data_IF_053536366768
#
_entry.id   IF_053536366768
#
_cell.length_a   1.000
_cell.length_b   1.000
_cell.length_c   1.000
_cell.angle_alpha   90.00
_cell.angle_beta   90.00
_cell.angle_gamma   90.00
#
_symmetry.space_group_name_H-M   'P 1'
#
loop_
_entity.id
_entity.type
_entity.pdbx_description
1 polymer ?
#
# COMPACT_ATOMS: atom_id res chain seq x y z
N UNK A 1 7.63 -8.59 -12.19
CA UNK A 1 6.81 -9.62 -12.40
C UNK A 1 4.89 -9.34 -12.60
N UNK A 2 4.49 -10.92 -12.51
CA UNK A 2 3.07 -10.55 -12.38
C UNK A 2 2.33 -9.68 -12.09
N UNK A 3 1.26 -8.54 -12.46
CA UNK A 3 0.56 -7.89 -11.33
C UNK A 3 -1.00 -8.56 -11.05
N UNK A 4 -0.66 -9.99 -10.28
CA UNK A 4 -1.76 -10.95 -9.83
C UNK A 4 -3.04 -10.24 -9.26
N UNK A 5 -2.56 -9.43 -8.46
CA UNK A 5 -3.57 -8.92 -7.22
C UNK A 5 -3.29 -7.25 -7.07
N UNK A 6 -4.51 -6.60 -7.26
CA UNK A 6 -4.12 -5.25 -7.42
C UNK A 6 -4.97 -4.49 -6.59
N UNK A 7 -5.14 -3.66 -5.73
CA UNK A 7 -6.40 -2.97 -5.07
C UNK A 7 -6.64 -1.32 -5.70
N UNK A 8 -7.65 -1.00 -5.70
CA UNK A 8 -8.04 0.49 -6.20
C UNK A 8 -8.47 1.08 -5.11
N UNK A 9 -7.54 2.53 -4.70
CA UNK A 9 -8.28 3.34 -3.50
C UNK A 9 -9.29 3.46 -3.88
N UNK A 10 -10.18 3.99 -3.52
CA UNK A 10 -11.52 4.52 -3.42
C UNK A 10 -11.09 6.18 -4.01
N UNK A 11 -11.49 6.62 -4.85
CA UNK A 11 -11.84 8.44 -4.80
C UNK A 11 -12.10 9.14 -3.45
N UNK A 12 -12.84 8.81 -2.79
CA UNK A 12 -13.52 9.65 -1.94
C UNK A 12 -12.69 9.40 -0.49
N UNK A 13 -11.87 8.36 -0.65
CA UNK A 13 -10.59 8.44 0.47
C UNK A 13 -9.56 9.11 0.36
N UNK A 14 -9.38 10.41 1.03
CA UNK A 14 -8.22 11.21 1.31
C UNK A 14 -6.73 10.43 0.95
N UNK A 15 -6.97 9.04 0.90
CA UNK A 15 -5.48 8.04 0.65
C UNK A 15 -5.54 8.26 -0.39
N UNK A 16 -6.69 8.40 -1.99
CA UNK A 16 -6.57 8.74 -3.01
C UNK A 16 -5.30 9.60 -3.72
N UNK A 17 -5.68 10.98 -3.19
CA UNK A 17 -4.47 12.10 -3.57
C UNK A 17 -3.21 11.85 -3.21
N UNK A 18 -2.86 10.73 -1.98
CA UNK A 18 -2.08 10.80 -1.62
C UNK A 18 -0.43 9.64 -2.51
N UNK A 19 -1.23 8.78 -2.68
CA UNK A 19 -1.32 7.32 -3.64
C UNK A 19 -1.16 8.06 -5.25
N UNK A 20 -2.18 8.87 -5.37
CA UNK A 20 -1.83 9.66 -6.95
C UNK A 20 -0.70 10.59 -7.01
N UNK A 21 -0.37 11.28 -6.05
CA UNK A 21 0.77 12.09 -5.79
C UNK A 21 2.27 11.66 -5.62
N UNK A 22 2.48 10.51 -4.66
CA UNK A 22 3.67 9.71 -4.79
C UNK A 22 3.45 8.34 -5.72
N UNK A 23 2.38 7.58 -6.63
CA UNK A 23 2.88 6.75 -7.36
C UNK A 23 2.55 6.91 -8.67
N UNK A 24 1.48 7.73 -8.89
CA UNK A 24 1.26 8.04 -10.26
C UNK A 24 -0.09 7.29 -10.55
N UNK A 25 -1.09 6.86 -10.18
CA UNK A 25 -2.25 6.27 -9.23
C UNK A 25 -2.54 5.65 -8.15
N UNK A 26 -3.84 5.63 -8.38
CA UNK A 26 -4.64 5.15 -6.87
C UNK A 26 -4.88 3.42 -7.14
N UNK A 27 -4.39 2.70 -8.19
CA UNK A 27 -4.49 1.43 -8.43
C UNK A 27 -3.09 0.59 -8.42
N UNK A 28 -3.22 0.05 -7.11
CA UNK A 28 -1.48 -0.56 -6.75
C UNK A 28 -1.39 -1.73 -6.73
N UNK A 29 -0.90 -2.58 -6.97
CA UNK A 29 -0.03 -4.13 -6.10
C UNK A 29 -0.21 -4.63 -4.77
N UNK A 30 -0.82 -5.90 -4.83
CA UNK A 30 -0.61 -5.92 -3.09
C UNK A 30 -0.43 -7.86 -2.97
N UNK A 31 0.59 -7.93 -1.85
CA UNK A 31 0.94 -9.28 -1.78
C UNK A 31 0.13 -10.01 -1.77
N UNK A 32 -1.47 -10.16 -1.27
CA UNK A 32 -2.39 -11.14 -1.07
C UNK A 32 -3.42 -10.40 -1.74
N UNK A 33 -4.53 -11.21 -2.25
CA UNK A 33 -6.06 -10.77 -2.69
C UNK A 33 -6.63 -10.96 -0.95
N UNK A 34 -6.77 -11.49 -0.13
CA UNK A 34 -6.78 -11.79 1.12
C UNK A 34 -6.71 -10.73 2.12
N UNK A 35 -7.15 -9.67 2.39
CA UNK A 35 -6.55 -8.89 3.53
C UNK A 35 -6.39 -9.58 5.06
N UNK A 36 -5.31 -9.31 5.54
CA UNK A 36 -5.34 -9.60 6.86
C UNK A 36 -5.68 -8.49 8.33
N UNK A 37 -5.96 -9.21 9.11
CA UNK A 37 -6.13 -8.11 10.71
C UNK A 37 -4.66 -7.86 11.15
N UNK A 38 -4.93 -6.30 11.18
CA UNK A 38 -3.58 -5.80 11.93
C UNK A 38 -4.28 -4.58 13.31
N UNK A 39 -3.49 -4.29 13.94
CA UNK A 39 -3.49 -3.18 14.62
C UNK A 39 -3.06 -2.12 14.51
N UNK A 40 -3.32 -0.94 13.78
CA UNK A 40 -3.19 0.79 13.32
C UNK A 40 -3.66 1.39 14.28
N UNK A 41 -2.26 2.74 14.08
CA UNK A 41 -2.83 3.73 15.42
C UNK A 41 -3.92 4.52 15.20
N UNK A 42 -4.75 4.10 16.54
CA UNK A 42 -6.02 4.66 16.78
C UNK A 42 -7.06 3.93 16.01
N UNK A 43 -7.00 2.59 15.53
CA UNK A 43 -8.11 1.58 14.51
C UNK A 43 -6.91 0.30 14.84
N UNK A 44 -7.64 -0.44 15.96
CA UNK A 44 -7.20 -1.91 16.73
C UNK A 44 -8.19 -2.59 15.62
N UNK A 45 -7.17 -3.79 15.09
CA UNK A 45 -8.38 -4.88 14.52
C UNK A 45 -8.79 -4.52 13.54
N UNK A 46 -8.16 -3.66 12.24
CA UNK A 46 -8.73 -3.54 11.12
C UNK A 46 -8.23 -4.85 10.13
N UNK A 47 -9.05 -4.27 9.36
CA UNK A 47 -8.85 -4.96 8.30
C UNK A 47 -7.85 -4.59 6.62
N UNK A 48 -6.47 -5.07 6.17
CA UNK A 48 -5.53 -4.25 5.28
C UNK A 48 -5.25 -5.07 4.59
N UNK A 49 -4.70 -4.33 3.07
CA UNK A 49 -3.91 -4.84 2.49
C UNK A 49 -2.72 -4.60 2.35
N UNK A 50 -1.45 -5.69 2.15
CA UNK A 50 -0.11 -4.59 2.17
C UNK A 50 0.47 -4.44 0.43
N UNK A 51 0.73 -3.54 0.49
CA UNK A 51 1.19 -2.69 -0.84
C UNK A 51 2.56 -3.89 -1.37
N UNK A 52 2.81 -4.24 -2.69
CA UNK A 52 3.90 -4.57 -3.11
C UNK A 52 4.66 -4.30 -3.29
N UNK A 53 5.75 -3.78 -2.44
CA UNK A 53 7.17 -3.00 -2.54
C UNK A 53 8.05 -3.33 -3.87
N UNK A 54 7.80 -4.92 -3.54
CA UNK A 54 8.86 -5.35 -4.91
C UNK A 54 8.44 -5.11 -6.22
N UNK A 55 6.86 -4.83 -6.26
CA UNK A 55 6.69 -3.65 -7.93
C UNK A 55 6.55 -2.51 -8.37
N UNK A 56 7.14 -1.97 -7.09
CA UNK A 56 7.43 -0.41 -7.39
C UNK A 56 8.56 -0.24 -8.00
N UNK A 57 8.97 0.81 -8.71
CA UNK A 57 9.96 1.66 -9.01
C UNK A 57 11.34 1.94 -7.85
N UNK A 58 12.28 2.31 -8.18
CA UNK A 58 13.09 2.46 -7.26
C UNK A 58 12.74 4.44 -7.10
N UNK A 59 12.44 5.05 -7.52
CA UNK A 59 11.58 6.62 -7.68
C UNK A 59 10.13 6.60 -7.24
N UNK A 60 9.21 5.33 -7.46
CA UNK A 60 8.43 5.43 -6.36
C UNK A 60 8.58 4.69 -5.09
N UNK A 61 9.15 4.01 -4.91
CA UNK A 61 9.83 3.83 -3.52
C UNK A 61 10.58 5.11 -2.76
N UNK A 62 10.98 6.24 -3.27
CA UNK A 62 11.39 7.42 -2.76
C UNK A 62 10.43 8.04 -2.73
N UNK A 63 10.14 8.48 -3.46
CA UNK A 63 8.64 9.06 -3.69
C UNK A 63 7.52 9.18 -2.13
N UNK A 64 7.16 8.11 -2.08
CA UNK A 64 6.57 6.90 -1.12
C UNK A 64 7.70 7.08 0.40
N UNK A 65 8.97 7.27 0.40
CA UNK A 65 9.12 7.01 1.82
C UNK A 65 9.56 8.46 1.98
N UNK A 66 9.73 9.47 1.43
CA UNK A 66 9.73 11.19 1.35
C UNK A 66 8.20 11.76 1.70
N UNK A 67 7.21 11.08 1.07
CA UNK A 67 6.02 11.90 2.06
C UNK A 67 5.52 11.15 3.16
N UNK A 68 6.24 9.65 3.29
CA UNK A 68 5.39 8.83 4.61
C UNK A 68 6.18 9.88 5.79
N UNK A 69 7.94 9.86 5.49
CA UNK A 69 8.34 10.99 6.03
C UNK A 69 7.77 12.31 6.57
N UNK A 70 7.75 12.81 6.09
CA UNK A 70 6.81 14.21 5.69
C UNK A 70 5.83 14.43 6.34
N UNK A 71 5.11 13.32 5.98
CA UNK A 71 3.58 13.40 6.79
C UNK A 71 3.22 12.91 8.28
N UNK A 72 4.23 12.06 8.73
CA UNK A 72 4.49 11.42 10.01
C UNK A 72 5.73 12.22 10.67
N UNK A 73 6.19 13.49 10.28
CA UNK A 73 7.15 13.92 10.87
C UNK A 73 8.53 13.14 11.49
N UNK A 74 8.52 12.17 10.42
CA UNK A 74 9.80 10.57 11.15
C UNK A 74 11.04 11.16 10.14
N UNK A 75 12.20 10.63 10.11
CA UNK A 75 13.03 10.39 9.87
C UNK A 75 13.29 9.58 8.83
N UNK A 76 13.78 10.17 7.24
CA UNK A 76 13.88 9.32 6.49
C UNK A 76 14.24 7.94 5.84
N UNK A 77 15.67 8.01 7.08
CA UNK A 77 16.19 6.79 7.13
C UNK A 77 15.32 5.52 7.49
N UNK A 78 14.41 6.45 9.05
CA UNK A 78 14.24 4.78 9.44
C UNK A 78 12.54 4.50 8.88
N UNK A 79 11.96 5.50 8.09
CA UNK A 79 11.00 5.33 7.09
C UNK A 79 11.33 4.30 5.97
N UNK A 80 12.32 4.13 5.85
CA UNK A 80 13.04 3.11 4.81
C UNK A 80 13.44 2.03 5.05
N UNK A 81 13.85 1.80 6.01
CA UNK A 81 14.15 0.91 7.11
C UNK A 81 12.98 -0.56 7.29
N UNK A 82 11.47 0.50 8.19
CA UNK A 82 10.35 0.43 8.43
C UNK A 82 9.75 0.40 7.35
N UNK A 83 9.70 0.73 5.85
CA UNK A 83 9.31 0.16 4.82
C UNK A 83 9.49 -1.08 4.42
N UNK A 84 10.30 -1.46 4.45
CA UNK A 84 11.29 -2.74 4.09
C UNK A 84 11.05 -3.86 5.00
N UNK A 85 10.68 -3.54 6.69
CA UNK A 85 10.56 -4.16 7.59
C UNK A 85 8.38 -5.29 7.78
N UNK A 86 7.83 -3.44 7.04
CA UNK A 86 6.78 -3.74 8.05
C UNK A 86 5.49 -3.84 6.74
N UNK A 87 6.13 -3.16 5.17
CA UNK A 87 5.71 -2.88 4.63
C UNK A 87 4.61 -1.71 4.91
N UNK A 88 3.34 -1.21 3.34
CA UNK A 88 2.48 -0.11 3.91
C UNK A 88 1.25 -1.03 3.80
N UNK A 89 0.28 -0.60 5.23
CA UNK A 89 -1.11 -1.33 5.13
C UNK A 89 -1.84 -0.26 4.43
N UNK A 90 -3.02 -0.54 3.46
CA UNK A 90 -4.12 -0.61 2.73
C UNK A 90 -5.32 -0.73 3.47
N UNK A 91 -6.05 0.38 4.03
CA UNK A 91 -7.60 -0.04 4.68
C UNK A 91 -8.83 -0.87 3.52
N UNK A 92 -8.59 -1.91 4.00
CA UNK A 92 -9.63 -3.03 2.88
C UNK A 92 -11.25 -1.96 2.89
N UNK A 93 -11.32 -1.44 4.13
CA UNK A 93 -12.74 -0.40 3.97
C UNK A 93 -12.72 0.84 2.79
N UNK A 94 -11.43 1.07 2.60
CA UNK A 94 -11.03 1.96 1.37
C UNK A 94 -10.77 1.65 -0.09
N UNK A 95 -10.58 0.41 -0.89
CA UNK A 95 -10.35 0.21 -1.51
C UNK A 95 -11.25 -1.06 -2.42
N UNK A 96 -11.52 -1.15 -3.42
CA UNK A 96 -11.63 -2.43 -3.89
C UNK A 96 -10.95 -3.02 -4.61
N UNK A 97 -10.49 -4.77 -4.78
CA UNK A 97 -9.56 -5.76 -5.01
C UNK A 97 -10.46 -5.66 -6.42
N UNK A 98 -8.97 -6.49 -7.41
CA UNK A 98 -9.10 -7.19 -8.51
C UNK A 98 -8.32 -8.08 -8.70
N UNK A 99 -8.77 -9.29 -8.96
CA UNK A 99 -7.44 -10.78 -8.88
C UNK A 99 -7.68 -11.11 -10.76
N UNK A 100 -6.15 -10.56 -11.39
CA UNK A 100 -6.11 -10.93 -12.89
C UNK A 100 -5.51 -12.33 -12.59
N UNK A 101 -5.01 -13.45 -12.07
CA UNK A 101 -4.69 -14.13 -12.46
C UNK A 101 -5.38 -15.17 -11.38
N UNK A 102 -6.62 -16.10 -11.05
CA UNK A 102 -7.38 -16.55 -9.96
C UNK A 102 -6.94 -17.75 -10.21
N UNK A 103 -5.96 -18.87 -11.25
CA UNK A 103 -5.07 -19.61 -11.18
C UNK A 103 -4.40 -19.86 -9.82
N UNK A 104 -3.58 -18.69 -9.91
CA UNK A 104 -2.71 -19.04 -8.58
C UNK A 104 -3.30 -19.04 -7.26
N UNK A 105 -4.69 -19.38 -7.50
CA UNK A 105 -5.51 -19.30 -5.78
C UNK A 105 -5.54 -20.68 -5.72
N UNK A 106 -5.44 -21.65 -6.35
CA UNK A 106 -5.90 -23.28 -6.53
C UNK A 106 -4.46 -23.98 -6.10
#
# INVERSE_FOLDING_TARGET
MSRDFMVTVSRDSERAKDFEATLGTTTVPVLSPAPFRTNLPGKPNELVYLLDLSELTNEQKEKLTRFLAARFDLDYREVAKDLKSHGVPILASDCSVAIYNPQRLL
#
